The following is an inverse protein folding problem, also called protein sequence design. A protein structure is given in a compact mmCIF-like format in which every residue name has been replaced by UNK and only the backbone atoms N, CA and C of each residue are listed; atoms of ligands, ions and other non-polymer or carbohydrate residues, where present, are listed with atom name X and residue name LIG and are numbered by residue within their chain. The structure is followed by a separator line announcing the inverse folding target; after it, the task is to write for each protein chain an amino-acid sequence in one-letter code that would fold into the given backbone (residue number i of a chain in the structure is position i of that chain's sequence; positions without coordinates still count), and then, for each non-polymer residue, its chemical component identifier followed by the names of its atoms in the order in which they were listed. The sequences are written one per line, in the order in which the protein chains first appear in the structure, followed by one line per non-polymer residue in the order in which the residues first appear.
data_IF_995612093709
#
_entry.id   IF_995612093709
#
_cell.length_a   1.000
_cell.length_b   1.000
_cell.length_c   1.000
_cell.angle_alpha   90.00
_cell.angle_beta   90.00
_cell.angle_gamma   90.00
#
_symmetry.space_group_name_H-M   'P 1'
#
loop_
_entity.id
_entity.type
_entity.pdbx_description
1 polymer ?
#
# COMPACT_ATOMS: atom_id res chain seq x y z
N UNK A 1 2.11 8.53 -7.36
CA UNK A 1 2.23 7.43 -6.82
C UNK A 1 0.46 6.75 -7.41
N UNK A 2 -0.59 7.53 -6.57
CA UNK A 2 -1.72 6.55 -6.99
C UNK A 2 -3.32 6.89 -8.64
N UNK A 3 -2.34 8.08 -9.18
CA UNK A 3 -2.42 8.02 -10.62
C UNK A 3 -1.73 7.08 -11.59
N UNK A 4 -0.69 6.37 -11.45
CA UNK A 4 -0.15 5.62 -12.11
C UNK A 4 -0.33 4.31 -12.18
N UNK A 5 -0.89 3.79 -10.72
CA UNK A 5 -1.98 2.46 -10.47
C UNK A 5 -2.83 1.78 -11.04
N UNK A 6 -3.90 3.28 -10.99
CA UNK A 6 -5.27 3.50 -11.42
C UNK A 6 -5.29 3.55 -13.01
N UNK A 7 -4.48 4.22 -13.47
CA UNK A 7 -3.82 4.25 -15.46
C UNK A 7 -3.46 2.94 -15.26
N UNK A 8 -2.56 2.18 -14.90
CA UNK A 8 -2.18 0.72 -15.47
C UNK A 8 -3.58 0.00 -15.16
N UNK A 9 -4.14 -0.17 -13.78
CA UNK A 9 -5.40 -1.03 -13.88
C UNK A 9 -6.19 -0.70 -14.85
N UNK A 10 -6.58 0.44 -15.39
CA UNK A 10 -6.90 1.09 -17.17
C UNK A 10 -6.98 0.16 -18.04
N UNK A 11 -5.71 0.39 -18.31
CA UNK A 11 -4.96 -0.57 -19.28
C UNK A 11 -4.91 -1.66 -18.98
N UNK A 12 -4.93 -2.39 -18.21
CA UNK A 12 -5.38 -3.72 -18.31
C UNK A 12 -6.41 -4.40 -18.62
N UNK A 13 -7.71 -3.15 -17.87
CA UNK A 13 -9.01 -3.60 -18.06
C UNK A 13 -9.45 -3.42 -19.27
N UNK A 14 -8.73 -2.77 -20.18
CA UNK A 14 -8.93 -2.65 -21.75
C UNK A 14 -8.88 -4.13 -22.33
N UNK A 15 -7.57 -4.85 -21.81
CA UNK A 15 -7.01 -6.28 -22.54
C UNK A 15 -6.98 -7.24 -21.34
N UNK A 16 -8.44 -7.30 -20.75
CA UNK A 16 -8.79 -8.11 -19.52
C UNK A 16 -8.25 -9.84 -19.72
N UNK A 17 -9.38 -9.69 -21.09
CA UNK A 17 -9.28 -11.06 -21.67
C UNK A 17 -7.61 -11.42 -21.35
N UNK A 18 -6.78 -10.48 -22.65
CA UNK A 18 -5.39 -11.38 -22.82
C UNK A 18 -4.95 -11.54 -21.79
N UNK A 19 -5.20 -10.67 -20.45
CA UNK A 19 -4.52 -10.91 -18.74
C UNK A 19 -4.68 -11.98 -18.18
N UNK A 20 -5.94 -12.63 -18.40
CA UNK A 20 -6.52 -13.66 -17.58
C UNK A 20 -6.32 -14.87 -18.56
N UNK A 21 -5.84 -14.43 -19.64
CA UNK A 21 -5.13 -15.99 -20.22
C UNK A 21 -3.91 -16.21 -20.42
N UNK A 22 -3.10 -15.07 -19.68
CA UNK A 22 -1.81 -15.14 -19.48
C UNK A 22 -1.47 -15.35 -17.89
N UNK A 23 -2.50 -14.71 -17.07
CA UNK A 23 -1.82 -14.88 -15.91
C UNK A 23 -2.71 -16.43 -15.10
N UNK A 24 -3.95 -16.55 -15.50
CA UNK A 24 -5.31 -17.71 -15.43
C UNK A 24 -5.34 -18.46 -16.42
N UNK A 25 -4.22 -18.80 -16.98
CA UNK A 25 -4.51 -20.06 -17.71
C UNK A 25 -5.76 -21.20 -17.50
N UNK A 26 -5.53 -21.74 -16.39
CA UNK A 26 -6.42 -22.74 -16.05
C UNK A 26 -7.73 -22.31 -15.98
N UNK A 27 -8.29 -20.86 -16.21
CA UNK A 27 -9.81 -20.62 -16.64
C UNK A 27 -10.23 -20.42 -17.99
N UNK A 28 -11.13 -20.34 -18.08
CA UNK A 28 -11.50 -19.79 -18.99
C UNK A 28 -13.04 -18.88 -19.56
N UNK A 29 -13.12 -18.56 -20.74
CA UNK A 29 -14.13 -17.51 -21.24
C UNK A 29 -15.49 -18.37 -20.95
N UNK A 30 -16.37 -17.83 -20.02
CA UNK A 30 -18.01 -17.68 -20.04
C UNK A 30 -18.83 -16.53 -20.39
N UNK A 31 -18.96 -15.90 -21.64
CA UNK A 31 -19.66 -14.75 -21.74
C UNK A 31 -18.93 -13.90 -21.45
N UNK A 32 -19.23 -12.86 -20.38
CA UNK A 32 -18.71 -11.62 -19.90
C UNK A 32 -17.69 -11.98 -18.95
N UNK A 33 -17.21 -13.37 -18.26
CA UNK A 33 -16.19 -13.12 -17.06
C UNK A 33 -15.27 -14.94 -18.03
N UNK A 34 -13.94 -14.79 -16.91
CA UNK A 34 -13.28 -15.40 -17.21
C UNK A 34 -13.22 -16.04 -15.93
N UNK A 35 -13.81 -17.32 -15.81
CA UNK A 35 -13.76 -18.28 -14.39
C UNK A 35 -12.31 -19.48 -14.09
N UNK A 36 -12.40 -19.18 -13.24
CA UNK A 36 -10.76 -20.00 -12.77
C UNK A 36 -11.01 -20.83 -11.39
N UNK A 37 -10.36 -21.22 -10.57
CA UNK A 37 -10.80 -21.60 -9.32
C UNK A 37 -10.14 -20.46 -8.44
N UNK A 38 -9.56 -19.79 -8.37
CA UNK A 38 -8.95 -18.78 -7.76
C UNK A 38 -7.72 -17.65 -8.38
N UNK A 39 -7.17 -16.78 -7.47
CA UNK A 39 -6.51 -15.87 -7.71
C UNK A 39 -4.47 -16.32 -8.40
N UNK A 40 -4.58 -17.39 -7.83
CA UNK A 40 -3.20 -18.02 -8.30
C UNK A 40 -3.31 -19.23 -9.46
N UNK A 41 -4.29 -18.66 -10.26
CA UNK A 41 -4.44 -19.87 -11.02
C UNK A 41 -4.59 -21.29 -10.86
N UNK A 42 -5.80 -21.81 -9.87
CA UNK A 42 -6.12 -22.83 -9.54
C UNK A 42 -6.77 -23.47 -10.37
N UNK A 43 -7.53 -24.48 -10.98
CA UNK A 43 -8.28 -25.47 -11.28
C UNK A 43 -9.83 -25.15 -11.10
N UNK A 44 -10.76 -24.63 -11.60
CA UNK A 44 -12.13 -24.56 -11.17
C UNK A 44 -12.93 -23.69 -11.86
N UNK A 45 -13.68 -22.93 -10.80
CA UNK A 45 -14.90 -21.92 -11.46
C UNK A 45 -15.23 -21.01 -10.45
N UNK A 46 -14.45 -21.10 -9.11
CA UNK A 46 -15.44 -20.24 -8.00
C UNK A 46 -15.17 -18.69 -8.01
N UNK A 47 -13.69 -18.39 -8.63
CA UNK A 47 -13.43 -16.94 -9.18
C UNK A 47 -13.94 -16.70 -10.26
N UNK A 48 -14.59 -15.15 -11.18
CA UNK A 48 -14.56 -14.68 -11.84
C UNK A 48 -13.90 -13.04 -11.89
N UNK A 49 -13.64 -13.61 -13.09
CA UNK A 49 -13.19 -11.75 -13.79
C UNK A 49 -14.09 -11.32 -14.81
N UNK A 50 -14.41 -10.29 -14.63
CA UNK A 50 -15.14 -9.25 -15.40
C UNK A 50 -14.32 -8.88 -16.52
N UNK A 51 -14.02 -9.06 -17.74
CA UNK A 51 -14.08 -9.14 -18.97
C UNK A 51 -14.37 -7.73 -19.78
N UNK A 52 -15.79 -7.31 -19.67
CA UNK A 52 -16.22 -6.35 -20.44
C UNK A 52 -17.46 -5.58 -19.41
N UNK A 53 -16.97 -4.26 -19.34
CA UNK A 53 -18.06 -3.45 -18.36
C UNK A 53 -17.34 -1.97 -18.45
N UNK A 54 -17.79 -0.81 -17.67
CA UNK A 54 -17.21 0.35 -17.76
C UNK A 54 -16.33 0.69 -17.27
N UNK A 55 -15.31 1.77 -16.94
CA UNK A 55 -14.52 2.15 -16.85
C UNK A 55 -14.11 1.94 -15.40
N UNK A 56 -15.23 2.65 -14.91
CA UNK A 56 -15.15 2.33 -13.36
C UNK A 56 -16.42 1.97 -12.43
N UNK A 57 -16.81 1.60 -11.13
CA UNK A 57 -17.36 1.35 -10.00
C UNK A 57 -17.36 -0.14 -10.16
N UNK A 58 -18.47 -0.78 -9.51
CA UNK A 58 -18.85 -1.99 -9.03
C UNK A 58 -18.59 -3.12 -10.21
N UNK A 59 -19.09 -2.75 -11.41
CA UNK A 59 -19.45 -3.24 -12.82
C UNK A 59 -18.36 -3.46 -13.85
N UNK A 60 -17.36 -2.60 -13.35
CA UNK A 60 -16.01 -2.12 -13.96
C UNK A 60 -15.71 -3.31 -14.56
N UNK A 61 -15.02 -3.77 -15.93
CA UNK A 61 -13.95 -4.49 -16.30
C UNK A 61 -12.55 -4.34 -15.35
N UNK A 62 -11.78 -5.45 -15.89
CA UNK A 62 -10.79 -6.02 -14.78
C UNK A 62 -11.35 -6.15 -13.46
N UNK A 63 -12.53 -6.32 -12.75
CA UNK A 63 -12.69 -6.49 -11.31
C UNK A 63 -12.96 -8.24 -11.13
N UNK A 64 -12.58 -8.80 -10.45
CA UNK A 64 -12.80 -10.08 -9.92
C UNK A 64 -13.60 -10.33 -8.63
N UNK A 65 -13.88 -11.85 -8.50
CA UNK A 65 -14.36 -11.80 -7.05
C UNK A 65 -14.58 -13.14 -6.83
N UNK A 66 -14.10 -14.24 -6.14
CA UNK A 66 -13.97 -14.96 -5.93
C UNK A 66 -15.63 -15.49 -4.96
N UNK A 67 -16.28 -16.04 -5.61
CA UNK A 67 -16.99 -16.73 -4.54
C UNK A 67 -17.38 -17.90 -3.57
N UNK A 68 -15.96 -18.36 -3.18
CA UNK A 68 -16.03 -19.34 -2.23
C UNK A 68 -15.34 -18.88 -1.41
N UNK A 69 -14.59 -17.75 -1.42
CA UNK A 69 -13.77 -17.26 -0.29
C UNK A 69 -14.06 -15.37 0.43
N UNK A 70 -15.22 -14.48 -1.13
CA UNK A 70 -15.41 -13.66 -0.99
C UNK A 70 -14.51 -12.28 -1.30
N UNK A 71 -13.35 -13.08 -1.18
CA UNK A 71 -12.01 -12.17 -1.79
C UNK A 71 -12.53 -11.19 -2.93
N UNK A 72 -12.04 -10.17 -3.38
CA UNK A 72 -11.94 -9.32 -4.47
C UNK A 72 -11.07 -8.58 -4.94
N UNK A 73 -10.75 -8.35 -6.12
CA UNK A 73 -9.66 -7.18 -6.59
C UNK A 73 -9.38 -6.64 -8.09
N UNK A 74 -8.34 -6.43 -8.33
CA UNK A 74 -8.13 -6.27 -9.73
C UNK A 74 -7.36 -7.00 -10.56
N UNK A 75 -6.65 -6.62 -11.74
CA UNK A 75 -5.80 -7.31 -12.51
C UNK A 75 -4.85 -7.17 -12.00
N UNK A 76 -4.42 -5.87 -11.32
CA UNK A 76 -2.69 -5.77 -10.39
C UNK A 76 -2.48 -7.09 -9.44
N UNK A 77 -3.80 -7.07 -8.42
CA UNK A 77 -3.86 -8.24 -7.95
C UNK A 77 -3.62 -9.56 -8.22
N UNK A 78 -4.21 -9.97 -9.47
CA UNK A 78 -3.84 -10.87 -10.53
C UNK A 78 -2.53 -11.24 -10.31
N UNK A 79 -1.89 -10.44 -11.57
CA UNK A 79 -0.59 -10.10 -11.59
C UNK A 79 0.35 -10.58 -10.31
N UNK A 80 -0.30 -9.54 -9.02
CA UNK A 80 0.95 -9.83 -7.47
C UNK A 80 0.65 -11.48 -7.28
N UNK A 81 -1.04 -12.05 -6.98
CA UNK A 81 -0.87 -12.95 -6.45
C UNK A 81 -0.32 -14.46 -7.60
N UNK A 82 -0.35 -14.34 -8.99
CA UNK A 82 -0.20 -15.49 -9.74
C UNK A 82 1.74 -15.17 -9.87
N UNK A 83 2.22 -14.27 -9.93
CA UNK A 83 3.37 -14.27 -10.04
C UNK A 83 4.30 -14.12 -8.80
N UNK A 84 3.48 -14.47 -7.45
CA UNK A 84 3.77 -14.60 -6.53
C UNK A 84 4.88 -12.56 -6.13
N UNK A 85 3.95 -11.73 -6.37
CA UNK A 85 5.24 -10.56 -6.32
C UNK A 85 5.12 -9.99 -5.10
N UNK A 86 5.91 -9.61 -3.75
CA UNK A 86 5.10 -9.12 -2.89
C UNK A 86 5.65 -7.03 -2.70
N UNK A 87 6.22 -6.48 -3.96
CA UNK A 87 6.14 -5.43 -4.24
C UNK A 87 5.26 -4.04 -5.03
N UNK A 88 4.88 -3.65 -4.55
CA UNK A 88 3.73 -2.88 -5.85
C UNK A 88 4.59 -2.45 -7.02
N UNK A 89 5.76 -1.93 -6.63
CA UNK A 89 6.84 -1.16 -7.96
C UNK A 89 7.22 -3.19 -8.91
N UNK A 90 7.43 -3.58 -7.95
CA UNK A 90 7.50 -4.94 -9.18
C UNK A 90 6.32 -5.46 -9.96
N UNK A 91 4.99 -5.32 -9.52
CA UNK A 91 3.34 -5.07 -10.06
C UNK A 91 4.08 -4.99 -11.15
N UNK A 92 3.81 -3.23 -10.50
CA UNK A 92 3.23 -2.06 -11.75
C UNK A 92 4.64 -2.10 -13.43
N UNK A 93 6.00 -2.77 -12.83
CA UNK A 93 6.77 -2.92 -13.55
C UNK A 93 6.56 -4.36 -14.34
N UNK A 94 5.48 -5.06 -14.27
CA UNK A 94 5.59 -5.91 -14.81
C UNK A 94 4.18 -6.31 -15.77
N UNK A 95 3.09 -5.59 -14.79
CA UNK A 95 2.28 -4.58 -15.70
C UNK A 95 2.47 -4.07 -17.02
N UNK A 96 3.61 -2.82 -16.78
CA UNK A 96 4.29 -2.22 -17.83
C UNK A 96 4.67 -3.03 -19.03
N UNK A 97 5.37 -4.20 -18.63
CA UNK A 97 5.83 -5.18 -19.63
C UNK A 97 4.75 -5.88 -19.88
N UNK A 98 3.56 -6.53 -19.54
CA UNK A 98 2.58 -7.32 -20.35
C UNK A 98 1.84 -6.29 -21.49
N UNK A 99 2.01 -5.07 -20.86
CA UNK A 99 1.21 -3.72 -21.56
C UNK A 99 2.02 -3.44 -22.83
N UNK A 100 3.67 -3.90 -23.08
CA UNK A 100 4.53 -3.31 -23.60
C UNK A 100 5.03 -1.74 -23.67
N UNK A 101 4.28 -1.27 -22.89
CA UNK A 101 4.69 -0.18 -21.85
C UNK A 101 6.08 0.34 -21.95
N UNK A 102 6.85 1.42 -22.29
CA UNK A 102 8.05 1.93 -21.66
C UNK A 102 8.05 1.73 -20.39
N UNK A 103 9.41 0.99 -19.60
CA UNK A 103 9.85 0.81 -18.41
C UNK A 103 9.08 2.41 -17.96
N UNK A 104 8.74 3.13 -17.33
CA UNK A 104 8.94 4.41 -16.57
C UNK A 104 10.50 3.92 -16.37
N UNK A 105 11.64 4.82 -16.36
CA UNK A 105 12.60 5.13 -16.22
C UNK A 105 12.82 5.04 -14.29
N UNK A 106 13.20 4.16 -13.73
CA UNK A 106 13.50 4.57 -12.23
C UNK A 106 12.94 5.78 -12.11
N UNK A 107 12.25 6.42 -12.05
CA UNK A 107 12.11 7.98 -11.83
C UNK A 107 13.15 8.06 -10.22
N UNK A 108 14.43 9.01 -11.02
CA UNK A 108 15.42 9.04 -9.44
C UNK A 108 14.68 9.01 -8.24
N UNK A 109 14.80 8.29 -7.60
CA UNK A 109 14.04 7.56 -6.40
C UNK A 109 13.32 8.63 -5.60
N UNK A 110 11.98 9.36 -6.05
CA UNK A 110 11.80 10.28 -5.83
C UNK A 110 12.47 11.12 -4.59
N UNK A 111 13.03 11.68 -4.60
CA UNK A 111 13.87 12.27 -3.54
C UNK A 111 12.40 12.83 -2.53
N UNK A 112 12.16 12.06 -1.83
CA UNK A 112 10.67 12.42 -1.29
C UNK A 112 10.06 13.42 -1.01
N UNK A 113 9.51 14.26 -2.05
CA UNK A 113 8.83 15.25 -2.63
C UNK A 113 8.15 15.20 -1.28
N UNK A 114 8.57 14.88 0.01
CA UNK A 114 7.82 15.39 1.26
C UNK A 114 7.44 16.89 1.15
N UNK A 115 6.13 17.13 0.83
CA UNK A 115 5.60 18.08 0.85
C UNK A 115 6.30 18.99 1.69
N UNK A 116 6.32 20.63 1.82
CA UNK A 116 7.84 20.87 2.64
C UNK A 116 7.22 20.75 3.88
N UNK A 117 6.86 20.03 4.46
CA UNK A 117 6.65 19.77 6.17
C UNK A 117 7.83 20.07 6.63
N UNK A 118 8.15 21.16 6.68
CA UNK A 118 9.56 21.82 7.12
C UNK A 118 10.21 20.61 7.91
N UNK A 119 11.40 20.48 7.03
CA UNK A 119 11.98 19.34 7.00
C UNK A 119 12.48 19.78 8.37
N UNK A 120 12.77 19.23 9.61
CA UNK A 120 13.04 19.67 11.06
C UNK A 120 14.44 19.28 10.43
N UNK A 121 15.71 20.18 10.59
CA UNK A 121 17.25 19.99 10.25
C UNK A 121 17.36 18.53 11.30
N UNK A 122 18.14 17.54 10.48
CA UNK A 122 18.58 16.50 11.63
C UNK A 122 19.10 16.46 13.13
N UNK A 123 20.03 18.20 13.01
CA UNK A 123 20.36 19.04 14.24
C UNK A 123 19.26 19.27 15.17
N UNK A 124 18.06 19.68 14.54
CA UNK A 124 16.89 19.77 15.30
C UNK A 124 16.34 18.78 16.08
N UNK A 125 16.29 17.58 15.59
CA UNK A 125 16.06 16.36 15.56
C UNK A 125 17.13 15.62 16.83
N UNK A 126 18.17 15.80 16.79
CA UNK A 126 19.11 15.48 17.47
C UNK A 126 19.20 16.17 18.79
N UNK A 127 18.91 17.51 18.80
CA UNK A 127 18.73 18.13 19.65
C UNK A 127 17.68 18.01 20.82
N UNK A 128 16.26 17.83 19.94
CA UNK A 128 15.26 17.53 20.84
C UNK A 128 15.40 16.40 21.51
N UNK A 129 15.97 15.07 20.97
CA UNK A 129 16.65 13.58 21.47
C UNK A 129 16.93 13.61 22.92
N UNK A 130 18.22 14.75 22.33
CA UNK A 130 19.42 15.07 23.68
C UNK A 130 18.31 15.88 24.64
N UNK A 131 17.44 16.53 24.44
CA UNK A 131 16.21 17.38 25.53
C UNK A 131 15.25 16.82 26.02
N UNK A 132 15.17 15.58 25.49
CA UNK A 132 14.64 14.23 26.16
C UNK A 132 15.07 13.25 27.13
N UNK A 133 13.82 12.98 28.18
CA UNK A 133 14.17 12.29 28.74
C UNK A 133 13.77 10.63 28.96
N UNK A 134 14.57 9.76 29.43
CA UNK A 134 14.19 8.30 29.16
C UNK A 134 12.98 7.95 29.76
N UNK A 135 11.85 7.14 29.10
CA UNK A 135 10.74 6.83 29.58
C UNK A 135 10.02 6.32 30.97
N UNK A 136 11.24 5.82 31.54
CA UNK A 136 10.86 4.93 32.78
C UNK A 136 10.54 6.54 33.84
N UNK A 137 9.48 5.73 34.59
CA UNK A 137 9.09 6.71 35.10
C UNK A 137 7.93 7.91 34.86
N UNK A 138 7.74 7.59 33.52
CA UNK A 138 6.90 8.81 33.08
C UNK A 138 5.66 8.91 32.83
N UNK A 139 4.99 9.28 31.93
CA UNK A 139 3.62 8.72 31.25
C UNK A 139 3.72 7.65 30.10
N UNK A 140 4.68 8.08 29.28
CA UNK A 140 4.82 7.00 28.04
C UNK A 140 4.99 5.72 28.37
N UNK A 141 5.92 5.47 29.62
CA UNK A 141 5.91 4.17 30.43
C UNK A 141 4.47 3.60 30.76
N UNK A 142 3.62 4.62 31.52
CA UNK A 142 2.51 3.45 31.90
C UNK A 142 1.22 3.66 30.69
N UNK A 143 1.19 5.01 29.49
CA UNK A 143 0.63 4.07 28.62
C UNK A 143 1.26 2.87 27.88
N UNK A 144 2.57 2.44 27.93
CA UNK A 144 2.92 1.28 27.19
C UNK A 144 2.45 0.40 27.80
N UNK A 145 2.71 0.18 29.14
CA UNK A 145 2.04 -0.59 29.97
C UNK A 145 0.87 -1.09 29.86
N UNK A 146 -0.05 -0.30 29.67
CA UNK A 146 -1.89 -0.33 29.62
C UNK A 146 -1.47 -0.80 28.37
N UNK A 147 -0.95 -0.70 27.09
CA UNK A 147 -1.32 -1.56 25.95
C UNK A 147 -0.84 -2.41 26.28
N UNK A 148 0.01 -3.48 27.14
CA UNK A 148 0.64 -4.63 26.98
C UNK A 148 1.68 -4.93 27.07
N UNK A 149 2.83 -3.92 26.97
CA UNK A 149 4.27 -3.38 26.55
C UNK A 149 5.08 -3.33 27.48
N UNK A 150 5.31 -4.60 27.87
CA UNK A 150 6.07 -4.52 29.81
C UNK A 150 7.71 -4.57 29.23
N UNK A 151 8.57 -5.39 28.12
CA UNK A 151 9.63 -5.35 28.15
C UNK A 151 9.95 -4.04 27.50
N UNK A 152 10.52 -2.77 28.33
CA UNK A 152 10.69 -1.86 28.33
C UNK A 152 12.16 -1.68 28.87
N UNK A 153 13.18 -2.73 29.24
CA UNK A 153 13.97 -2.18 29.68
C UNK A 153 15.03 -2.03 28.98
N UNK A 154 15.13 -2.16 27.19
CA UNK A 154 16.40 -1.89 26.40
C UNK A 154 15.53 -0.92 25.40
N UNK A 155 14.45 -0.41 25.92
CA UNK A 155 14.09 0.79 25.10
C UNK A 155 14.92 2.21 24.94
N UNK A 156 15.93 1.88 25.35
CA UNK A 156 17.49 3.43 24.87
C UNK A 156 16.70 4.23 23.49
N UNK A 157 15.97 3.74 23.10
CA UNK A 157 15.52 4.28 21.88
C UNK A 157 14.51 5.41 21.67
N UNK A 158 14.23 4.81 22.73
CA UNK A 158 12.38 5.76 23.09
C UNK A 158 12.53 6.52 24.48
N UNK A 159 12.74 7.94 24.02
CA UNK A 159 12.34 9.27 24.58
C UNK A 159 11.25 9.77 25.00
N UNK A 160 10.85 10.97 26.32
CA UNK A 160 9.80 11.09 26.63
C UNK A 160 10.33 12.55 26.87
N UNK A 161 9.56 13.54 26.04
CA UNK A 161 9.58 14.96 26.19
C UNK A 161 8.49 15.58 26.54
N UNK A 162 8.63 16.44 27.90
CA UNK A 162 7.36 16.78 28.11
C UNK A 162 6.69 17.84 27.60
N UNK A 163 6.82 19.04 27.14
CA UNK A 163 6.33 19.95 26.36
C UNK A 163 7.19 20.00 24.65
N UNK A 164 6.88 18.94 23.77
CA UNK A 164 7.30 19.22 22.67
C UNK A 164 6.23 19.93 21.77
N UNK A 165 6.71 21.03 21.28
CA UNK A 165 6.09 21.81 20.22
C UNK A 165 5.18 21.08 19.02
N UNK A 166 3.66 21.54 19.33
CA UNK A 166 2.83 21.00 18.02
C UNK A 166 2.48 21.61 17.83
N UNK A 167 2.13 22.00 16.12
CA UNK A 167 1.00 23.01 15.24
C UNK A 167 0.70 21.97 14.35
N UNK A 168 -1.17 21.49 14.42
CA UNK A 168 -1.46 20.67 13.33
C UNK A 168 -1.71 21.35 11.94
N UNK A 169 -1.33 22.56 11.89
CA UNK A 169 -1.56 23.14 10.32
C UNK A 169 -0.42 24.73 10.66
N UNK A 170 -0.23 24.96 9.12
CA UNK A 170 0.61 25.77 9.63
C UNK A 170 0.03 27.36 9.79
N UNK A 171 -1.46 27.65 10.04
CA UNK A 171 -2.48 28.75 10.49
C UNK A 171 -2.86 28.74 11.60
N UNK A 172 -2.17 27.33 12.04
CA UNK A 172 -2.87 27.14 13.73
C UNK A 172 -1.91 27.69 15.10
N UNK A 173 -2.14 27.87 16.09
CA UNK A 173 -1.45 28.32 16.98
C UNK A 173 -0.26 27.47 17.74
N UNK A 174 0.64 27.56 18.01
CA UNK A 174 1.87 26.28 18.27
C UNK A 174 1.55 26.29 19.81
N UNK A 175 0.94 24.77 19.95
CA UNK A 175 0.85 24.69 21.44
C UNK A 175 1.82 23.11 21.84
N UNK A 176 1.69 23.16 22.99
CA UNK A 176 2.87 21.91 23.89
C UNK A 176 2.34 20.78 24.16
N UNK A 177 2.77 19.59 23.88
CA UNK A 177 2.04 18.45 23.88
C UNK A 177 3.50 17.47 24.44
N UNK A 178 2.83 16.81 25.37
CA UNK A 178 3.89 15.72 25.76
C UNK A 178 4.03 14.87 24.97
N UNK A 179 5.42 14.24 24.27
CA UNK A 179 5.55 13.31 23.27
C UNK A 179 6.22 12.16 23.53
N UNK A 180 6.50 11.05 23.04
CA UNK A 180 7.49 10.13 22.51
C UNK A 180 7.79 9.64 21.11
#
# INVERSE_FOLDING_TARGET
MPRDASELAHRLAREAEAVCRHYLSNGRREGRYWLVGDVRNTPGRSMFVRLKGPEAGRGAAGKWTDAATGEHGDLLDVIRESSGLLDFHDVADEARRFLSLPRSDPDPAPKATRSPTQTGSPEAARRLFAMSQPIARTLVEAYLRNRGITALHEAGALRFHPRCYYRPDEDAPTETWPAM
#
